data_IF_294789661082
#
_entry.id   IF_294789661082
#
_cell.length_a   1.000
_cell.length_b   1.000
_cell.length_c   1.000
_cell.angle_alpha   90.00
_cell.angle_beta   90.00
_cell.angle_gamma   90.00
#
_symmetry.space_group_name_H-M   'P 1'
#
loop_
_entity.id
_entity.type
_entity.pdbx_description
1 polymer ?
#
# COMPACT_ATOMS: atom_id res chain seq x y z
N UNK A 1 -3.43 8.25 -22.41
CA UNK A 1 -5.13 7.73 -21.98
C UNK A 1 -4.55 8.44 -20.25
N UNK A 2 -5.63 8.48 -19.15
CA UNK A 2 -5.82 9.49 -18.39
C UNK A 2 -7.08 8.76 -17.50
N UNK A 3 -6.76 8.85 -16.58
CA UNK A 3 -7.92 8.52 -15.33
C UNK A 3 -8.80 9.15 -14.38
N UNK A 4 -9.40 10.12 -14.62
CA UNK A 4 -10.17 10.62 -14.05
C UNK A 4 -11.88 10.81 -13.09
N UNK A 5 -11.22 10.94 -11.92
CA UNK A 5 -12.02 10.91 -10.66
C UNK A 5 -13.02 11.95 -10.40
N UNK A 6 -13.76 11.65 -10.28
CA UNK A 6 -14.74 12.74 -10.17
C UNK A 6 -15.84 12.40 -8.63
N UNK A 7 -15.28 13.39 -7.49
CA UNK A 7 -16.00 13.69 -6.02
C UNK A 7 -16.94 14.40 -6.40
N UNK A 8 -17.87 13.86 -5.33
CA UNK A 8 -19.42 14.84 -5.42
C UNK A 8 -19.19 15.37 -3.75
N UNK A 9 -18.74 16.83 -3.23
CA UNK A 9 -18.49 16.85 -1.88
C UNK A 9 -20.16 16.28 -1.48
N UNK A 10 -21.30 17.13 -2.07
CA UNK A 10 -22.33 17.05 -1.20
C UNK A 10 -22.55 15.65 -0.91
N UNK A 11 -22.45 14.72 -1.41
CA UNK A 11 -22.98 13.04 -1.28
C UNK A 11 -21.58 12.55 -0.24
N UNK A 12 -20.81 13.37 0.35
CA UNK A 12 -19.55 12.85 1.13
C UNK A 12 -20.13 13.38 2.99
N UNK A 13 -20.66 12.14 3.47
CA UNK A 13 -20.30 12.84 5.13
C UNK A 13 -19.58 13.68 5.45
N UNK A 14 -20.28 14.56 6.23
CA UNK A 14 -19.39 16.16 6.94
C UNK A 14 -18.07 15.92 7.17
N UNK A 15 -17.94 14.43 8.31
CA UNK A 15 -16.55 14.19 8.75
C UNK A 15 -15.61 13.49 7.85
N UNK A 16 -15.94 12.95 6.24
CA UNK A 16 -15.17 12.88 5.27
C UNK A 16 -14.84 13.75 4.72
N UNK A 17 -15.97 15.02 4.18
CA UNK A 17 -15.42 16.10 3.27
C UNK A 17 -14.32 17.15 3.75
N UNK A 18 -14.67 17.32 5.38
CA UNK A 18 -14.10 18.81 6.08
C UNK A 18 -12.95 17.57 6.44
N UNK A 19 -12.44 16.54 6.77
CA UNK A 19 -11.13 16.21 6.87
C UNK A 19 -10.01 15.20 6.10
N UNK A 20 -10.98 14.09 5.51
CA UNK A 20 -10.18 13.18 5.11
C UNK A 20 -9.79 13.54 3.70
N UNK A 21 -10.68 14.21 3.30
CA UNK A 21 -10.72 15.22 1.55
C UNK A 21 -9.62 15.66 1.35
N UNK A 22 -9.81 16.85 2.35
CA UNK A 22 -8.27 17.77 2.00
C UNK A 22 -7.24 17.29 2.43
N UNK A 23 -6.75 16.19 3.06
CA UNK A 23 -5.68 15.29 3.41
C UNK A 23 -5.40 14.61 2.24
N UNK A 24 -6.77 14.04 1.53
CA UNK A 24 -6.25 12.98 -0.06
C UNK A 24 -5.74 13.78 -0.80
N UNK A 25 -6.24 15.06 -1.11
CA UNK A 25 -5.64 15.93 -2.19
C UNK A 25 -4.52 16.80 -2.17
N UNK A 26 -4.23 16.59 -0.54
CA UNK A 26 -2.96 17.27 -0.39
C UNK A 26 -1.73 16.34 -0.23
N UNK A 27 -1.63 14.94 -0.16
CA UNK A 27 -0.69 14.20 -0.87
C UNK A 27 -0.92 13.49 -1.63
N UNK A 28 -2.04 13.73 -2.19
CA UNK A 28 -1.98 13.23 -4.19
C UNK A 28 -1.35 14.43 -4.67
N UNK A 29 -1.09 15.55 -4.52
CA UNK A 29 -0.64 16.37 -5.25
C UNK A 29 0.68 16.64 -5.32
N UNK A 30 1.22 15.95 -3.88
CA UNK A 30 2.60 16.22 -3.29
C UNK A 30 3.29 14.71 -3.63
N UNK A 31 2.95 13.69 -3.73
CA UNK A 31 3.61 12.74 -4.04
C UNK A 31 4.05 12.52 -5.60
N UNK A 32 5.60 12.59 -5.67
CA UNK A 32 6.05 12.08 -6.62
C UNK A 32 6.95 11.02 -6.49
N UNK A 33 6.85 9.77 -7.16
CA UNK A 33 7.84 8.64 -7.20
C UNK A 33 7.66 7.70 -8.41
N UNK A 34 8.66 7.38 -9.07
CA UNK A 34 8.37 6.15 -10.78
C UNK A 34 7.09 5.06 -9.96
N UNK A 35 7.17 4.86 -8.82
CA UNK A 35 6.65 3.80 -8.21
C UNK A 35 5.18 4.26 -7.52
N UNK A 36 4.80 5.56 -7.31
CA UNK A 36 3.44 5.71 -7.19
C UNK A 36 2.33 5.87 -8.16
N UNK A 37 0.91 6.30 -7.90
CA UNK A 37 0.11 6.31 -8.88
C UNK A 37 0.30 7.99 -9.18
N UNK A 38 0.76 8.69 -10.67
CA UNK A 38 0.69 10.00 -10.62
C UNK A 38 -0.90 10.91 -10.93
N UNK A 39 -1.06 11.97 -9.96
CA UNK A 39 -1.78 12.91 -10.18
C UNK A 39 -1.15 13.41 -11.16
N UNK A 40 -2.00 13.86 -12.49
CA UNK A 40 -1.49 14.98 -13.43
C UNK A 40 -2.65 16.45 -12.71
N UNK A 41 -3.39 16.77 -12.63
CA UNK A 41 -4.03 17.84 -12.05
C UNK A 41 -5.45 17.62 -11.31
N UNK A 42 -5.74 18.91 -10.35
CA UNK A 42 -6.71 18.66 -9.71
C UNK A 42 -7.76 19.77 -9.87
N UNK A 43 -8.87 19.74 -10.22
CA UNK A 43 -9.88 20.82 -10.78
C UNK A 43 -10.94 20.80 -10.19
N UNK A 44 -11.07 22.04 -9.84
CA UNK A 44 -12.44 22.23 -9.00
C UNK A 44 -13.32 23.26 -9.76
N UNK A 45 -14.26 22.48 -10.42
CA UNK A 45 -14.98 23.17 -11.96
C UNK A 45 -16.53 24.13 -11.18
N UNK A 46 -16.90 23.56 -10.19
CA UNK A 46 -17.78 24.00 -9.01
C UNK A 46 -17.58 23.77 -7.49
N UNK A 47 -18.03 24.55 -6.81
CA UNK A 47 -17.95 24.39 -5.06
C UNK A 47 -18.53 22.91 -4.58
N UNK A 48 -19.59 22.19 -5.26
CA UNK A 48 -19.50 20.59 -4.92
C UNK A 48 -18.57 19.23 -5.38
N UNK A 49 -17.93 19.84 -6.37
CA UNK A 49 -17.08 18.87 -7.16
C UNK A 49 -15.58 19.05 -7.61
N UNK A 50 -15.15 18.04 -7.37
CA UNK A 50 -13.49 17.89 -7.40
C UNK A 50 -13.35 16.97 -8.34
N UNK A 51 -11.99 17.40 -9.30
CA UNK A 51 -11.90 16.66 -10.55
C UNK A 51 -10.62 16.00 -10.33
N UNK A 52 -10.30 14.51 -10.10
CA UNK A 52 -9.05 14.43 -10.09
C UNK A 52 -8.52 13.46 -11.63
N UNK A 53 -7.87 13.76 -11.77
CA UNK A 53 -6.81 13.72 -13.26
C UNK A 53 -6.32 13.29 -13.15
N UNK A 54 -5.70 11.68 -13.42
CA UNK A 54 -4.22 11.33 -13.19
C UNK A 54 -3.71 9.78 -14.75
N UNK A 55 -2.58 9.21 -14.29
CA UNK A 55 -2.43 8.47 -15.44
C UNK A 55 -2.97 7.43 -15.30
N UNK A 56 -3.48 6.78 -16.71
CA UNK A 56 -3.93 5.48 -16.71
C UNK A 56 -3.16 4.52 -16.65
N UNK A 57 -3.23 3.12 -16.04
CA UNK A 57 -2.74 2.16 -15.87
C UNK A 57 -3.13 1.26 -16.41
N UNK A 58 -2.70 0.56 -17.61
CA UNK A 58 -3.27 -0.16 -19.11
C UNK A 58 -3.18 -1.59 -18.40
N UNK A 59 -2.48 -2.08 -17.50
CA UNK A 59 -2.92 -3.62 -17.22
C UNK A 59 -3.59 -4.01 -16.50
N UNK A 60 -4.17 -2.93 -15.69
CA UNK A 60 -5.23 -2.97 -14.18
C UNK A 60 -4.49 -2.99 -12.90
N UNK A 61 -5.26 -3.78 -11.82
CA UNK A 61 -4.66 -3.69 -10.73
C UNK A 61 -4.11 -4.87 -10.75
N UNK A 62 -3.21 -5.31 -9.46
CA UNK A 62 -2.59 -6.76 -9.25
C UNK A 62 -3.36 -7.28 -8.83
N UNK A 63 -4.65 -7.38 -8.27
CA UNK A 63 -5.71 -8.35 -8.02
C UNK A 63 -6.25 -9.01 -9.32
N UNK A 64 -6.58 -8.25 -10.16
CA UNK A 64 -6.98 -8.16 -11.46
C UNK A 64 -5.88 -9.32 -11.82
N UNK A 65 -4.34 -8.95 -11.95
CA UNK A 65 -3.55 -10.14 -12.46
C UNK A 65 -3.63 -11.47 -11.76
N UNK A 66 -3.31 -11.49 -10.52
CA UNK A 66 -3.55 -12.51 -9.87
C UNK A 66 -4.65 -13.65 -10.15
N UNK A 67 -5.92 -12.68 -9.92
CA UNK A 67 -6.86 -14.06 -10.27
C UNK A 67 -6.99 -14.32 -12.07
N UNK A 68 -6.37 -13.60 -12.51
CA UNK A 68 -6.13 -13.84 -14.38
C UNK A 68 -4.95 -15.11 -14.28
N UNK A 69 -3.88 -15.20 -13.62
CA UNK A 69 -2.46 -15.47 -13.80
C UNK A 69 -2.53 -16.85 -12.36
N UNK A 70 -3.20 -17.29 -11.55
CA UNK A 70 -3.74 -17.46 -10.18
C UNK A 70 -2.40 -17.05 -9.11
N UNK A 71 -1.16 -16.72 -9.42
CA UNK A 71 -0.03 -16.16 -8.77
C UNK A 71 0.86 -15.40 -9.85
N UNK A 72 1.84 -14.62 -9.40
CA UNK A 72 2.89 -13.73 -9.78
C UNK A 72 4.11 -14.80 -10.30
N UNK A 73 4.64 -15.10 -11.06
CA UNK A 73 6.09 -15.33 -11.43
C UNK A 73 7.03 -14.87 -10.48
N UNK A 74 7.76 -15.43 -9.03
CA UNK A 74 8.62 -15.38 -8.20
C UNK A 74 9.50 -14.58 -9.39
N UNK A 75 10.20 -15.12 -10.26
CA UNK A 75 11.52 -14.41 -10.91
C UNK A 75 11.47 -14.40 -12.10
N UNK A 76 11.52 -13.28 -13.06
CA UNK A 76 11.84 -11.62 -12.49
C UNK A 76 10.97 -10.99 -12.55
N UNK A 77 9.83 -11.66 -12.42
CA UNK A 77 8.45 -10.49 -12.69
C UNK A 77 8.03 -10.10 -10.71
N UNK A 78 8.07 -11.30 -10.19
CA UNK A 78 7.28 -10.43 -8.74
C UNK A 78 8.32 -10.22 -8.27
N UNK A 79 9.86 -10.53 -8.00
CA UNK A 79 10.90 -9.31 -7.39
C UNK A 79 10.89 -8.29 -7.76
N UNK A 80 10.67 -8.07 -8.92
CA UNK A 80 10.79 -6.41 -9.65
C UNK A 80 9.69 -5.63 -9.20
N UNK A 81 8.47 -6.08 -8.93
CA UNK A 81 7.28 -5.38 -8.31
C UNK A 81 7.17 -5.39 -7.30
N UNK A 82 7.88 -6.25 -6.49
CA UNK A 82 8.06 -5.78 -4.63
C UNK A 82 8.94 -4.86 -4.50
N UNK A 83 10.07 -4.98 -5.32
CA UNK A 83 10.68 -3.77 -4.80
C UNK A 83 10.46 -2.43 -5.01
N UNK A 84 9.92 -2.50 -5.78
CA UNK A 84 9.14 -0.86 -6.38
C UNK A 84 7.98 -0.61 -5.55
N UNK A 85 7.42 -1.74 -5.08
CA UNK A 85 6.10 -1.50 -3.94
C UNK A 85 7.18 -1.01 -2.24
N UNK A 86 8.00 -1.25 -2.27
CA UNK A 86 8.92 -1.06 -1.32
C UNK A 86 9.54 0.21 -2.06
N UNK A 87 10.25 0.30 -2.55
CA UNK A 87 10.69 1.90 -3.12
C UNK A 87 9.81 3.02 -2.40
N UNK A 88 8.39 2.63 -3.42
CA UNK A 88 7.26 3.77 -2.74
C UNK A 88 6.32 3.97 -1.43
N UNK A 89 6.77 2.61 -1.19
CA UNK A 89 6.18 2.77 0.75
C UNK A 89 7.61 3.16 1.15
N UNK A 90 8.80 3.55 1.10
CA UNK A 90 10.35 4.33 1.82
C UNK A 90 9.93 5.45 1.12
N UNK A 91 9.97 5.86 0.11
CA UNK A 91 9.62 6.81 -0.61
C UNK A 91 8.77 7.81 0.25
N UNK A 92 7.50 7.38 0.88
CA UNK A 92 6.10 7.89 1.53
C UNK A 92 6.85 8.14 2.90
N UNK A 93 7.39 7.45 3.84
CA UNK A 93 8.00 6.59 4.72
C UNK A 93 8.98 8.17 5.64
N UNK A 94 10.05 8.23 3.91
CA UNK A 94 10.52 9.18 4.62
C UNK A 94 10.02 10.86 4.35
N UNK A 95 8.94 10.89 3.71
CA UNK A 95 7.94 12.13 4.34
C UNK A 95 6.84 12.44 5.11
N UNK A 96 7.32 11.39 6.08
CA UNK A 96 6.08 11.12 7.31
C UNK A 96 4.58 11.16 6.79
N UNK A 97 4.70 10.33 5.96
CA UNK A 97 3.26 9.79 5.01
C UNK A 97 3.07 7.99 5.01
N UNK A 98 2.16 7.88 5.62
CA UNK A 98 1.97 6.46 5.90
C UNK A 98 0.83 6.17 5.06
N UNK A 99 0.36 5.09 4.19
CA UNK A 99 -0.75 5.07 3.30
C UNK A 99 -2.06 4.17 3.94
N UNK A 100 -1.26 3.30 4.95
CA UNK A 100 -2.78 2.46 5.87
C UNK A 100 -3.66 1.97 4.99
N UNK A 101 -4.12 1.96 3.62
CA UNK A 101 -5.08 0.63 2.98
C UNK A 101 -3.80 -0.25 1.74
N UNK A 102 -2.71 -0.21 1.59
CA UNK A 102 -2.11 -0.88 1.00
C UNK A 102 -2.51 -2.38 1.00
N UNK A 103 -3.13 -3.03 -0.65
CA UNK A 103 -3.65 -3.84 -0.74
C UNK A 103 -3.45 -4.07 -2.36
N UNK A 104 -4.29 -5.72 -3.19
CA UNK A 104 -4.17 -5.65 -4.43
C UNK A 104 -4.47 -4.33 -5.09
N UNK A 105 -5.41 -4.06 -4.94
CA UNK A 105 -6.52 -3.36 -5.45
C UNK A 105 -6.40 -2.28 -5.58
N UNK A 106 -5.49 -1.78 -4.93
CA UNK A 106 -4.62 -0.39 -4.67
C UNK A 106 -3.04 -0.16 -5.36
N UNK A 107 -3.05 -1.75 -6.05
CA UNK A 107 -1.51 -1.42 -7.01
C UNK A 107 -1.91 -1.42 -8.03
N UNK A 108 -1.56 -0.84 -9.00
CA UNK A 108 -1.79 -0.79 -10.36
C UNK A 108 -0.68 -0.76 -11.13
N UNK A 109 -0.61 -1.57 -12.45
CA UNK A 109 0.41 -2.15 -13.05
C UNK A 109 0.15 -1.35 -14.47
N UNK A 110 1.29 -0.88 -14.73
CA UNK A 110 1.55 0.19 -16.07
C UNK A 110 1.83 -0.51 -17.34
N UNK A 111 1.67 -0.08 -18.14
CA UNK A 111 2.16 -0.91 -19.77
C UNK A 111 3.51 -1.69 -19.76
N UNK A 112 4.29 -1.62 -19.12
CA UNK A 112 5.96 -2.65 -18.93
C UNK A 112 5.78 -3.23 -18.14
N UNK A 113 4.40 -3.19 -17.28
CA UNK A 113 4.42 -4.38 -15.69
C UNK A 113 4.89 -3.83 -14.44
N UNK A 114 5.39 -2.92 -14.42
CA UNK A 114 5.48 -2.29 -13.28
C UNK A 114 4.63 -2.09 -12.41
N UNK A 115 4.67 -2.10 -11.09
CA UNK A 115 3.32 -1.44 -10.26
C UNK A 115 3.59 -0.13 -9.54
N UNK A 116 2.63 -0.08 -9.17
CA UNK A 116 2.42 1.70 -8.87
C UNK A 116 1.27 1.64 -7.29
N UNK A 117 1.47 2.10 -6.10
CA UNK A 117 0.76 1.91 -5.63
C UNK A 117 -0.22 3.30 -5.84
N UNK A 118 -1.39 3.22 -5.15
CA UNK A 118 -2.54 4.12 -5.30
C UNK A 118 -3.57 4.29 -4.35
N UNK A 119 -4.38 5.66 -4.73
CA UNK A 119 -5.32 5.49 -3.61
C UNK A 119 -4.85 5.99 -2.07
N UNK A 120 -4.64 7.07 -1.67
CA UNK A 120 -4.05 7.70 -0.53
C UNK A 120 -5.31 8.48 -0.02
N UNK A 121 -6.24 7.60 -0.11
CA UNK A 121 -7.99 7.92 0.48
C UNK A 121 -7.49 7.72 1.98
N UNK A 122 -7.12 6.69 2.81
CA UNK A 122 -6.38 6.36 3.64
C UNK A 122 -5.18 6.97 4.41
N UNK A 123 -4.36 7.78 3.43
CA UNK A 123 -3.31 8.11 3.62
C UNK A 123 -3.42 9.38 4.21
N UNK A 124 -2.13 9.61 5.59
CA UNK A 124 -1.92 10.50 6.58
C UNK A 124 -0.69 10.89 6.84
N UNK A 125 -0.29 12.30 6.88
CA UNK A 125 1.10 12.86 7.91
C UNK A 125 1.33 11.95 9.31
N UNK A 126 1.90 11.38 9.37
CA UNK A 126 2.39 10.91 11.35
C UNK A 126 3.48 11.67 11.50
N UNK A 127 3.63 11.64 12.72
CA UNK A 127 5.28 11.49 13.81
C UNK A 127 5.52 10.24 13.69
N UNK A 128 7.10 10.50 13.57
CA UNK A 128 7.91 8.77 13.54
C UNK A 128 7.36 8.11 14.99
N UNK A 129 6.76 8.73 16.26
CA UNK A 129 6.70 8.03 17.47
C UNK A 129 5.43 8.06 17.53
N UNK A 130 4.38 8.52 17.04
CA UNK A 130 2.74 8.86 16.98
C UNK A 130 2.14 7.62 17.09
N UNK A 131 1.72 6.88 17.79
CA UNK A 131 0.90 5.86 18.03
C UNK A 131 -0.49 6.42 17.12
N UNK A 132 -1.02 5.81 15.90
CA UNK A 132 -2.64 5.75 15.85
C UNK A 132 -3.74 5.49 16.61
N UNK A 133 -4.59 5.83 16.65
CA UNK A 133 -6.33 5.63 16.98
C UNK A 133 -7.15 5.37 16.82
N UNK A 134 -6.76 5.73 15.07
CA UNK A 134 -8.00 4.83 13.74
C UNK A 134 -7.83 3.91 13.13
N UNK A 135 -8.63 3.21 13.47
CA UNK A 135 -8.43 2.11 13.17
C UNK A 135 -9.11 1.85 11.53
N UNK A 136 -8.52 2.04 10.18
CA UNK A 136 -8.65 1.67 8.74
C UNK A 136 -7.78 0.59 8.20
N UNK A 137 -8.31 0.65 6.94
CA UNK A 137 -7.93 0.00 5.73
C UNK A 137 -8.55 -1.59 6.01
N UNK A 138 -8.16 -1.90 4.79
CA UNK A 138 -8.90 -3.34 4.69
C UNK A 138 -8.48 -4.68 5.38
N UNK A 139 -9.13 -5.30 5.86
CA UNK A 139 -8.95 -6.40 7.61
C UNK A 139 -7.90 -6.94 6.45
N UNK A 140 -8.45 -8.08 6.06
CA UNK A 140 -7.41 -9.08 5.37
C UNK A 140 -5.77 -8.64 5.56
N UNK A 141 -5.50 -7.47 5.40
CA UNK A 141 -4.24 -6.94 5.20
C UNK A 141 -3.56 -5.78 6.47
N UNK A 142 -4.84 -6.43 7.35
CA UNK A 142 -4.32 -5.25 8.54
C UNK A 142 -3.31 -6.08 9.64
N UNK A 143 -2.23 -5.44 10.28
CA UNK A 143 -1.77 -6.18 11.26
C UNK A 143 -2.41 -6.46 12.23
N UNK A 144 -2.37 -6.98 13.67
CA UNK A 144 -2.94 -8.03 14.35
C UNK A 144 -3.30 -6.57 15.42
N UNK A 145 -2.55 -5.43 15.60
CA UNK A 145 -2.48 -4.61 16.48
C UNK A 145 -3.85 -3.68 16.03
N UNK A 146 -4.55 -3.36 14.59
CA UNK A 146 -5.44 -2.70 14.31
C UNK A 146 -6.20 -3.80 14.37
N UNK A 147 -6.54 -5.14 13.79
CA UNK A 147 -7.72 -5.97 14.16
C UNK A 147 -8.08 -6.16 15.53
N UNK A 148 -7.66 -5.92 16.43
CA UNK A 148 -7.60 -5.72 18.16
C UNK A 148 -7.95 -4.56 18.73
N UNK A 149 -7.91 -3.34 17.86
CA UNK A 149 -8.05 -1.98 17.93
C UNK A 149 -7.03 -1.64 19.45
N UNK A 150 -6.34 -2.32 19.04
CA UNK A 150 -5.07 -1.42 20.00
C UNK A 150 -3.92 -0.10 19.47
N UNK A 151 -3.70 0.37 20.10
CA UNK A 151 -2.52 1.42 19.60
C UNK A 151 -1.55 1.44 18.95
N UNK A 152 -1.31 1.69 17.45
CA UNK A 152 -0.28 0.74 16.77
C UNK A 152 0.16 1.86 15.79
N UNK A 153 1.74 1.56 15.20
CA UNK A 153 2.61 2.28 14.43
C UNK A 153 2.34 1.94 13.47
N UNK A 154 2.15 2.94 12.36
CA UNK A 154 1.44 2.99 11.04
C UNK A 154 2.37 2.68 10.13
N UNK A 155 3.57 3.08 9.92
CA UNK A 155 4.78 2.82 9.32
C UNK A 155 4.87 1.28 9.52
N UNK A 156 4.85 0.46 10.34
CA UNK A 156 5.24 -0.75 10.42
C UNK A 156 3.90 -1.24 9.50
N UNK A 157 2.87 -0.77 10.35
CA UNK A 157 1.65 -1.38 9.89
C UNK A 157 1.63 -1.86 8.13
N UNK A 158 2.11 -0.28 7.73
CA UNK A 158 1.97 -0.40 6.08
C UNK A 158 3.11 -1.85 5.93
N UNK A 159 4.38 -1.97 6.07
CA UNK A 159 5.15 -2.99 5.96
C UNK A 159 4.43 -4.57 6.05
N UNK A 160 3.84 -4.71 7.00
CA UNK A 160 3.11 -5.58 7.31
C UNK A 160 1.77 -5.88 6.59
N UNK A 161 1.55 -4.98 6.13
CA UNK A 161 0.81 -5.05 4.30
C UNK A 161 1.22 -5.29 3.74
N UNK A 162 2.23 -5.07 3.06
CA UNK A 162 3.58 -5.37 2.36
C UNK A 162 3.93 -6.85 2.26
N UNK A 163 3.78 -7.65 3.39
CA UNK A 163 4.01 -9.09 3.71
C UNK A 163 2.89 -9.37 2.96
N UNK A 164 1.67 -9.53 3.64
CA UNK A 164 0.17 -10.28 2.75
C UNK A 164 0.17 -9.58 1.59
N UNK A 165 0.60 -8.71 0.80
CA UNK A 165 0.62 -8.66 -0.68
C UNK A 165 1.73 -9.27 -1.50
N UNK A 166 2.98 -9.64 -0.65
CA UNK A 166 3.87 -10.75 -1.31
C UNK A 166 3.36 -11.88 -1.41
N UNK A 167 3.27 -12.35 -0.27
CA UNK A 167 2.35 -13.87 0.35
C UNK A 167 1.50 -14.25 -0.84
N UNK A 168 0.48 -13.23 -1.59
CA UNK A 168 -0.53 -13.26 -2.20
C UNK A 168 -0.10 -13.42 -3.44
N UNK A 169 0.77 -12.54 -3.82
CA UNK A 169 1.55 -12.52 -5.33
C UNK A 169 2.29 -13.90 -5.31
N UNK A 170 2.79 -14.51 -4.62
CA UNK A 170 3.52 -15.70 -4.97
C UNK A 170 2.61 -16.99 -4.68
N UNK A 171 1.60 -16.82 -3.87
CA UNK A 171 1.23 -17.77 -3.58
C UNK A 171 -0.44 -18.38 -4.11
N UNK A 172 -0.85 -17.05 -4.48
CA UNK A 172 -2.08 -16.53 -5.12
C UNK A 172 -3.34 -17.14 -4.21
N UNK A 173 -3.17 -16.84 -3.16
CA UNK A 173 -4.28 -17.50 -1.87
C UNK A 173 -3.46 -16.12 -0.84
N UNK A 174 -4.69 -16.34 -0.26
CA UNK A 174 -4.46 -15.16 1.62
C UNK A 174 -3.32 -16.51 1.92
N UNK A 175 -2.66 -15.59 3.09
CA UNK A 175 -2.29 -16.81 4.01
C UNK A 175 -3.49 -16.79 4.95
N UNK A 176 -3.45 -18.40 4.83
CA UNK A 176 -4.70 -19.05 5.75
C UNK A 176 -4.22 -19.07 7.28
N UNK A 177 -5.11 -18.65 8.63
CA UNK A 177 -4.55 -18.42 9.90
C UNK A 177 -4.10 -17.18 9.98
N UNK A 178 -4.79 -16.53 11.47
CA UNK A 178 -4.74 -15.42 11.95
C UNK A 178 -3.04 -15.22 12.66
N UNK A 179 -2.56 -16.35 13.23
CA UNK A 179 -1.37 -16.76 13.28
C UNK A 179 -0.47 -16.77 12.11
N UNK A 180 -0.82 -16.85 10.74
CA UNK A 180 0.35 -17.17 10.01
C UNK A 180 -0.01 -16.12 9.05
N UNK A 181 -0.71 -15.28 9.24
CA UNK A 181 -1.21 -14.31 8.79
C UNK A 181 0.13 -12.96 8.10
N UNK A 182 0.71 -13.14 9.28
CA UNK A 182 2.26 -13.08 9.13
C UNK A 182 3.20 -13.92 8.12
N UNK A 183 2.91 -13.82 7.18
CA UNK A 183 4.14 -14.89 6.13
C UNK A 183 5.15 -14.66 6.13
N UNK A 184 5.52 -14.04 7.59
CA UNK A 184 7.02 -14.04 7.76
C UNK A 184 7.70 -15.35 8.29
N UNK A 185 7.55 -16.71 8.63
CA UNK A 185 8.33 -17.52 8.89
C UNK A 185 8.41 -18.13 6.60
N UNK A 186 7.55 -18.17 6.15
CA UNK A 186 7.63 -19.11 5.00
C UNK A 186 8.73 -17.80 4.08
N UNK A 187 7.98 -16.20 4.02
CA UNK A 187 8.71 -15.19 3.60
C UNK A 187 10.89 -15.60 4.31
N UNK A 188 10.92 -15.56 5.45
CA UNK A 188 11.84 -15.07 5.65
C UNK A 188 13.08 -16.43 5.91
N UNK A 189 12.75 -16.97 5.59
CA UNK A 189 13.18 -18.79 4.90
C UNK A 189 13.21 -19.06 3.64
N UNK A 190 12.55 -18.32 2.46
CA UNK A 190 12.62 -18.48 1.23
C UNK A 190 14.28 -17.79 0.58
N UNK A 191 15.04 -18.28 -0.62
CA UNK A 191 16.17 -18.35 -1.08
C UNK A 191 16.20 -16.78 -1.54
N UNK A 192 15.14 -15.92 -1.69
CA UNK A 192 15.70 -14.37 -1.82
C UNK A 192 16.02 -13.57 -0.69
N UNK A 193 16.41 -14.42 0.47
CA UNK A 193 16.69 -13.48 1.64
C UNK A 193 18.48 -13.26 1.19
N UNK A 194 18.92 -14.18 0.55
CA UNK A 194 20.17 -14.80 0.69
C UNK A 194 20.93 -13.66 -0.54
N UNK A 195 20.39 -13.15 -0.98
CA UNK A 195 20.93 -12.53 -2.60
C UNK A 195 21.42 -10.68 -1.68
N UNK A 196 20.75 -10.38 -0.69
CA UNK A 196 21.23 -9.03 -0.02
C UNK A 196 20.82 -7.82 -0.80
N UNK A 197 21.07 -6.80 0.15
CA UNK A 197 20.67 -6.59 1.66
C UNK A 197 19.56 -5.17 2.59
N UNK A 198 19.65 -6.15 3.83
CA UNK A 198 19.00 -5.08 5.10
C UNK A 198 17.50 -5.04 5.04
N UNK A 199 16.85 -6.25 4.55
CA UNK A 199 15.66 -6.39 5.04
C UNK A 199 14.92 -5.92 6.60
N UNK A 200 13.98 -4.91 6.86
CA UNK A 200 13.45 -5.25 8.36
C UNK A 200 12.04 -5.84 8.40
N UNK A 201 12.01 -6.68 8.97
CA UNK A 201 10.20 -7.33 8.68
C UNK A 201 9.91 -7.14 10.45
N UNK A 202 8.56 -7.30 10.42
CA UNK A 202 7.89 -7.60 11.79
C UNK A 202 7.99 -9.02 12.27
N UNK A 203 8.91 -9.91 13.07
CA UNK A 203 8.44 -11.05 13.79
C UNK A 203 7.16 -11.23 14.09
N UNK A 204 6.87 -12.55 14.38
CA UNK A 204 5.69 -12.70 15.27
C UNK A 204 4.79 -11.91 16.54
N UNK A 205 6.22 -11.49 16.90
CA UNK A 205 6.06 -10.51 18.45
C UNK A 205 5.88 -9.01 17.73
N UNK A 206 6.18 -8.78 16.85
CA UNK A 206 5.97 -7.06 16.24
C UNK A 206 7.56 -6.37 16.36
N UNK A 207 8.53 -7.14 16.33
CA UNK A 207 9.79 -7.08 16.74
C UNK A 207 9.99 -6.68 15.05
N UNK A 208 10.05 -5.30 14.61
CA UNK A 208 11.25 -5.11 13.76
C UNK A 208 12.59 -5.55 13.41
N UNK A 209 12.66 -6.88 13.15
CA UNK A 209 13.94 -7.43 13.12
C UNK A 209 14.78 -7.09 11.45
N UNK A 210 16.07 -6.43 11.74
CA UNK A 210 17.14 -6.37 10.34
C UNK A 210 17.25 -8.28 10.21
N UNK A 211 16.97 -8.67 8.57
CA UNK A 211 17.36 -10.08 8.34
C UNK A 211 18.69 -9.78 7.61
N UNK A 212 19.50 -10.24 7.94
CA UNK A 212 21.06 -10.46 7.77
C UNK A 212 21.25 -11.91 7.12
N UNK A 213 21.64 -11.83 6.04
CA UNK A 213 22.15 -12.94 5.32
C UNK A 213 22.76 -14.00 5.64
N UNK A 214 22.71 -14.93 5.99
CA UNK A 214 23.63 -15.96 6.45
C UNK A 214 25.30 -15.63 6.37
#
# INVERSE_FOLDING_TARGET
MVAVKIINKKALPPAIADKFLPRELDITIKVRHPHLSRCLAVLAPCSSKIVLISEFYQRGTLLELILREQRVKEAPQGVRMFRQLMEAVHYLHERNIVHRDIKLENILIDANGDAKLADFGFARFIARRERSRSFCGTRPYSAPQITLYKPYDSYAADWYALGVVLYTMLVGKWPKDEDIRAGYHDCVHSEWMALQPDWIFADQNFVYQRIHSP
#
